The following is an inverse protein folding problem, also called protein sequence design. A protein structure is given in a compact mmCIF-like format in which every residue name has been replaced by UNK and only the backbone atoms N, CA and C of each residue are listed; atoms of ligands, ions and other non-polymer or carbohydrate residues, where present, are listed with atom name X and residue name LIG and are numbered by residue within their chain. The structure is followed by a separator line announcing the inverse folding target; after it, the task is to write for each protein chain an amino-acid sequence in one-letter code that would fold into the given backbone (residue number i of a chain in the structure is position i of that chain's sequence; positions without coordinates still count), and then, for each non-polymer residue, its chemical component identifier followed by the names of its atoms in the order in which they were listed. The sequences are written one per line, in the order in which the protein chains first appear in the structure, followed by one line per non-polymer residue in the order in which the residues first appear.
data_IF_023767874396
#
_entry.id   IF_023767874396
#
_cell.length_a   1.000
_cell.length_b   1.000
_cell.length_c   1.000
_cell.angle_alpha   90.00
_cell.angle_beta   90.00
_cell.angle_gamma   90.00
#
_symmetry.space_group_name_H-M   'P 1'
#
loop_
_entity.id
_entity.type
_entity.pdbx_description
1 polymer ?
#
# COMPACT_ATOMS: atom_id res chain seq x y z
N UNK A 1 -27.01 -1.60 27.79
CA UNK A 1 -26.83 -1.36 26.10
C UNK A 1 -26.05 -0.32 26.03
N UNK A 2 -24.56 -0.98 26.15
CA UNK A 2 -23.40 -0.42 25.22
C UNK A 2 -22.83 -0.73 23.97
N UNK A 3 -23.15 0.13 23.36
CA UNK A 3 -23.43 -0.24 21.32
C UNK A 3 -21.61 -0.44 21.37
N UNK A 4 -21.78 -1.48 20.25
CA UNK A 4 -20.40 -2.22 20.30
C UNK A 4 -19.93 -0.82 19.14
N UNK A 5 -19.25 0.01 19.63
CA UNK A 5 -18.16 1.31 18.87
C UNK A 5 -17.30 0.63 18.05
N UNK A 6 -17.38 -0.88 17.44
CA UNK A 6 -15.79 -1.32 16.79
C UNK A 6 -16.33 -0.73 15.04
N UNK A 7 -15.63 0.44 14.66
CA UNK A 7 -15.14 0.88 13.62
C UNK A 7 -15.08 -0.70 12.73
N UNK A 8 -16.24 -1.20 11.70
CA UNK A 8 -15.98 -2.38 10.79
C UNK A 8 -15.01 -2.09 9.90
N UNK A 9 -13.99 -2.27 9.79
CA UNK A 9 -12.87 -1.34 8.77
C UNK A 9 -13.33 -1.78 7.39
N UNK A 10 -13.70 -3.47 7.49
CA UNK A 10 -14.58 -4.09 5.73
C UNK A 10 -14.97 -3.13 5.44
N UNK A 11 -16.58 -2.56 6.11
CA UNK A 11 -17.39 -1.98 5.62
C UNK A 11 -17.39 -0.31 5.03
N UNK A 12 -15.94 -0.35 5.47
CA UNK A 12 -15.27 1.38 4.97
C UNK A 12 -15.02 1.37 4.07
N UNK A 13 -13.80 0.02 3.66
CA UNK A 13 -13.23 -0.22 2.41
C UNK A 13 -14.34 0.07 1.18
N UNK A 14 -15.32 -0.83 1.57
CA UNK A 14 -16.27 -1.22 0.50
C UNK A 14 -17.66 0.23 0.42
N UNK A 15 -17.53 1.00 1.38
CA UNK A 15 -18.22 2.93 1.35
C UNK A 15 -17.51 3.40 0.81
N UNK A 16 -16.35 4.00 0.82
CA UNK A 16 -15.19 4.45 0.25
C UNK A 16 -14.64 3.85 -1.05
N UNK A 17 -14.38 2.67 -0.96
CA UNK A 17 -13.12 2.80 -2.32
C UNK A 17 -14.61 1.61 -3.07
N UNK A 18 -15.37 0.94 -2.75
CA UNK A 18 -16.24 0.10 -3.46
C UNK A 18 -15.86 -1.23 -3.65
N UNK A 19 -15.03 -1.37 -2.94
CA UNK A 19 -14.05 -3.04 -2.87
C UNK A 19 -15.10 -3.59 -1.82
N UNK A 20 -15.77 -4.82 -2.60
CA UNK A 20 -16.31 -5.91 -1.53
C UNK A 20 -15.22 -6.78 -0.95
N UNK A 21 -15.47 -6.56 0.26
CA UNK A 21 -14.66 -7.49 1.40
C UNK A 21 -15.35 -8.97 0.91
N UNK A 22 -14.19 -10.41 0.73
CA UNK A 22 -15.12 -11.57 1.00
C UNK A 22 -15.99 -11.72 1.51
N UNK A 23 -17.07 -12.57 1.30
CA UNK A 23 -18.43 -12.94 2.11
C UNK A 23 -18.21 -12.97 3.88
N UNK A 24 -19.14 -12.26 4.36
CA UNK A 24 -19.27 -12.45 5.82
C UNK A 24 -20.05 -14.10 6.12
N UNK A 25 -18.83 -14.47 7.08
CA UNK A 25 -19.33 -15.13 7.70
C UNK A 25 -20.25 -14.99 9.16
N UNK A 26 -21.37 -15.27 9.08
CA UNK A 26 -21.96 -15.19 10.53
C UNK A 26 -21.74 -15.25 11.45
N UNK A 27 -21.41 -14.43 12.36
CA UNK A 27 -20.91 -14.36 13.54
C UNK A 27 -21.74 -15.52 14.50
N UNK A 28 -21.10 -16.55 15.30
CA UNK A 28 -21.94 -17.83 16.00
C UNK A 28 -21.87 -18.92 15.51
N UNK A 29 -21.02 -19.51 14.64
CA UNK A 29 -21.01 -20.56 13.71
C UNK A 29 -19.34 -21.32 14.19
N UNK A 30 -19.31 -21.84 15.02
CA UNK A 30 -17.67 -22.46 14.61
C UNK A 30 -17.86 -23.37 13.60
N UNK A 31 -17.19 -22.93 12.46
CA UNK A 31 -16.74 -23.79 11.58
C UNK A 31 -15.66 -25.11 12.01
N UNK A 32 -16.25 -26.53 11.68
CA UNK A 32 -15.94 -27.52 12.15
C UNK A 32 -14.27 -27.36 11.63
N UNK A 33 -13.19 -27.09 12.26
CA UNK A 33 -11.80 -27.24 12.24
C UNK A 33 -11.87 -28.30 11.38
N UNK A 34 -11.39 -28.49 10.07
CA UNK A 34 -11.24 -29.03 9.31
C UNK A 34 -9.71 -29.67 9.20
N UNK A 35 -9.25 -30.77 10.10
CA UNK A 35 -7.66 -31.12 10.11
C UNK A 35 -7.21 -31.83 8.67
N UNK A 36 -6.23 -31.29 8.39
CA UNK A 36 -6.13 -31.63 6.23
C UNK A 36 -5.14 -33.36 6.52
N UNK A 37 -5.29 -33.27 7.42
CA UNK A 37 -4.71 -34.75 8.01
C UNK A 37 -5.70 -35.86 7.64
N UNK A 38 -7.41 -35.95 7.03
CA UNK A 38 -7.79 -36.74 6.76
C UNK A 38 -7.22 -37.34 5.61
N UNK A 39 -6.95 -36.34 4.58
CA UNK A 39 -6.75 -36.91 3.22
C UNK A 39 -5.53 -37.38 2.71
N UNK A 40 -5.79 -39.03 2.29
CA UNK A 40 -4.84 -39.90 1.53
C UNK A 40 -4.59 -39.32 0.39
N UNK A 41 -3.21 -39.05 0.59
CA UNK A 41 -2.52 -38.14 -0.89
C UNK A 41 -2.42 -36.86 -0.94
N UNK A 42 -2.72 -36.54 -0.19
CA UNK A 42 -2.31 -34.83 -0.37
C UNK A 42 -1.55 -34.05 0.64
N UNK A 43 -0.02 -33.81 0.20
CA UNK A 43 0.39 -32.81 0.64
C UNK A 43 -0.12 -31.69 1.67
N UNK A 44 -0.02 -31.26 2.30
CA UNK A 44 -0.39 -29.92 2.70
C UNK A 44 1.15 -29.24 2.83
N UNK A 45 0.74 -27.95 1.83
CA UNK A 45 2.12 -26.92 2.12
C UNK A 45 1.04 -26.58 4.05
N UNK A 46 2.60 -26.11 4.54
CA UNK A 46 1.75 -25.03 6.02
C UNK A 46 1.68 -23.65 5.35
N UNK A 47 0.66 -23.54 6.40
CA UNK A 47 -0.01 -22.26 5.92
C UNK A 47 1.33 -20.95 6.19
N UNK A 48 0.85 -20.21 5.39
CA UNK A 48 2.28 -19.15 5.58
C UNK A 48 1.88 -18.38 6.62
N UNK A 49 3.02 -18.27 7.60
CA UNK A 49 2.55 -17.10 8.55
C UNK A 49 2.67 -15.58 8.27
N UNK A 50 1.60 -14.98 8.90
CA UNK A 50 1.11 -13.72 8.27
C UNK A 50 2.15 -13.07 9.01
N UNK A 51 2.33 -11.57 7.52
CA UNK A 51 3.72 -10.94 7.85
C UNK A 51 3.00 -10.01 9.52
N UNK A 52 1.72 -9.45 9.74
CA UNK A 52 1.74 -9.27 10.63
C UNK A 52 0.10 -9.64 11.07
N UNK A 53 -0.05 -9.18 12.11
CA UNK A 53 -1.69 -8.89 12.65
C UNK A 53 -1.99 -7.31 13.49
N UNK A 54 -3.15 -7.19 12.79
CA UNK A 54 -3.61 -5.87 13.58
C UNK A 54 -4.02 -6.05 14.82
N UNK A 55 -4.66 -4.82 15.57
CA UNK A 55 -4.90 -4.77 16.75
C UNK A 55 -6.12 -5.70 17.32
N UNK A 56 -7.30 -5.75 16.07
CA UNK A 56 -8.42 -6.92 16.53
C UNK A 56 -7.46 -8.47 15.86
N UNK A 57 -6.86 -9.17 15.61
CA UNK A 57 -6.26 -10.04 15.37
C UNK A 57 -6.06 -11.25 14.06
N UNK A 58 -6.74 -9.68 13.27
CA UNK A 58 -6.84 -10.36 11.59
C UNK A 58 -5.38 -10.72 11.03
N UNK A 59 -4.99 -11.35 10.19
CA UNK A 59 -3.89 -10.87 9.48
C UNK A 59 -3.58 -10.20 8.29
N UNK A 60 -2.68 -8.96 8.13
CA UNK A 60 -2.32 -7.89 7.34
C UNK A 60 -1.69 -8.56 6.47
N UNK A 61 -2.00 -8.69 5.16
CA UNK A 61 -0.88 -9.44 4.17
C UNK A 61 -0.43 -7.71 3.70
N UNK A 62 0.63 -7.68 2.90
CA UNK A 62 1.25 -6.70 2.30
C UNK A 62 1.42 -5.64 2.92
N UNK A 63 2.50 -5.47 4.34
CA UNK A 63 2.82 -4.68 5.24
C UNK A 63 3.50 -3.99 4.52
N UNK A 64 3.76 -2.94 4.36
CA UNK A 64 5.21 -2.07 4.39
C UNK A 64 5.45 -0.97 5.21
N UNK A 65 6.83 -0.31 4.88
CA UNK A 65 7.32 0.75 4.98
C UNK A 65 7.91 2.09 4.42
N UNK A 66 7.27 2.74 4.53
CA UNK A 66 8.18 4.07 3.63
C UNK A 66 9.70 3.99 4.93
N UNK A 67 10.80 4.04 3.90
CA UNK A 67 12.05 3.95 4.94
C UNK A 67 12.54 5.37 5.54
N UNK A 68 12.93 5.79 6.05
CA UNK A 68 13.35 7.01 7.06
C UNK A 68 14.92 7.36 6.54
N UNK A 69 15.39 8.99 6.11
CA UNK A 69 16.95 9.32 5.64
C UNK A 69 16.82 9.98 6.97
N UNK A 70 18.46 10.22 7.00
CA UNK A 70 18.62 11.30 8.02
C UNK A 70 18.77 12.10 7.21
N UNK A 71 19.20 12.52 6.00
CA UNK A 71 19.14 13.52 5.18
C UNK A 71 18.15 13.36 3.58
N UNK A 72 16.70 13.30 4.23
CA UNK A 72 16.24 14.01 2.67
C UNK A 72 16.15 14.80 2.22
N UNK A 73 16.15 14.77 1.04
CA UNK A 73 16.27 16.21 0.37
C UNK A 73 14.81 17.14 -0.05
N UNK A 74 14.79 18.16 0.78
CA UNK A 74 13.11 18.96 0.05
C UNK A 74 13.74 20.20 -0.21
N UNK A 75 12.53 21.23 -0.42
CA UNK A 75 12.62 22.49 -0.42
C UNK A 75 11.78 23.09 0.67
N UNK A 76 12.76 24.36 0.96
CA UNK A 76 12.22 25.35 2.10
C UNK A 76 10.86 26.29 0.64
N UNK A 77 10.13 27.10 2.18
CA UNK A 77 9.21 27.85 1.37
C UNK A 77 9.48 29.08 0.61
N UNK A 78 10.84 29.67 0.80
CA UNK A 78 11.68 30.58 -0.11
C UNK A 78 12.30 29.54 -0.89
N UNK A 79 12.27 28.08 -1.45
CA UNK A 79 12.37 27.64 -2.75
C UNK A 79 14.07 27.08 -2.36
N UNK A 80 14.48 27.86 -1.56
CA UNK A 80 15.87 27.11 -1.60
C UNK A 80 15.89 25.34 -1.32
N UNK A 81 17.19 24.52 -1.71
CA UNK A 81 17.18 23.19 -0.97
C UNK A 81 17.30 23.06 0.25
N UNK A 82 16.82 22.19 0.93
CA UNK A 82 16.79 22.31 2.30
C UNK A 82 17.10 20.19 2.71
N UNK A 83 17.93 20.21 3.69
CA UNK A 83 17.64 18.68 4.07
C UNK A 83 16.64 18.55 5.29
N UNK A 84 15.74 17.29 5.80
CA UNK A 84 14.74 16.95 6.55
C UNK A 84 14.93 15.26 7.38
N UNK A 85 15.62 15.12 8.37
CA UNK A 85 15.83 14.18 9.24
C UNK A 85 14.57 13.25 9.07
N UNK A 86 14.00 12.00 8.65
CA UNK A 86 13.12 11.83 8.76
C UNK A 86 13.06 10.02 9.50
N UNK A 87 11.91 9.75 10.42
CA UNK A 87 11.82 8.30 10.99
C UNK A 87 11.29 7.61 9.80
N UNK A 88 11.61 6.18 9.57
CA UNK A 88 10.59 5.10 9.06
C UNK A 88 9.28 5.39 9.62
N UNK A 89 8.33 4.87 8.26
CA UNK A 89 6.84 5.22 8.69
C UNK A 89 6.38 4.17 8.00
N UNK A 90 5.95 3.07 9.27
CA UNK A 90 5.30 1.63 8.60
C UNK A 90 3.68 2.45 8.28
N UNK A 91 3.40 1.85 7.55
CA UNK A 91 2.04 1.78 6.50
C UNK A 91 0.81 1.90 7.24
N UNK A 92 -0.17 2.54 8.25
CA UNK A 92 -1.41 1.68 8.55
C UNK A 92 -1.53 0.12 7.85
N UNK A 93 -2.40 -0.57 8.49
CA UNK A 93 -2.69 -1.96 8.44
C UNK A 93 -3.96 -1.86 7.73
N UNK A 94 -4.79 -0.75 7.54
CA UNK A 94 -5.40 -0.33 6.64
C UNK A 94 -5.29 0.36 5.13
N UNK A 95 -4.15 -0.32 4.59
CA UNK A 95 -3.51 0.18 3.64
C UNK A 95 -3.49 -0.95 2.62
N UNK A 96 -3.97 -0.55 1.15
CA UNK A 96 -4.10 -1.50 0.01
C UNK A 96 -3.36 -0.99 -1.19
N UNK A 97 -2.41 -1.57 -2.13
CA UNK A 97 -1.72 -0.98 -3.06
C UNK A 97 -1.96 -1.44 -4.15
N UNK A 98 -1.89 -1.02 -5.53
CA UNK A 98 -2.16 -1.29 -6.51
C UNK A 98 -1.15 -0.89 -7.53
N UNK A 99 -0.44 -2.23 -8.14
CA UNK A 99 1.00 -1.84 -9.14
C UNK A 99 0.23 -2.05 -10.58
N UNK A 100 0.71 -1.32 -11.35
CA UNK A 100 0.51 -1.34 -12.89
C UNK A 100 1.66 -0.74 -13.85
N UNK A 101 2.48 -1.70 -14.52
CA UNK A 101 3.42 -1.51 -15.89
C UNK A 101 3.18 -1.63 -17.17
N UNK A 102 3.05 -0.78 -17.33
CA UNK A 102 2.36 -0.51 -18.88
C UNK A 102 3.69 -1.13 -19.83
N UNK A 103 3.49 -1.65 -21.12
CA UNK A 103 4.70 -2.13 -21.77
C UNK A 103 4.58 -1.01 -22.95
N UNK A 104 5.72 0.05 -23.67
CA UNK A 104 5.84 0.70 -24.47
C UNK A 104 5.29 0.17 -25.39
N UNK A 105 4.67 -0.60 -26.07
CA UNK A 105 4.69 -1.49 -27.80
C UNK A 105 3.51 -0.80 -28.54
N UNK A 106 4.04 -0.24 -29.68
CA UNK A 106 3.42 0.08 -30.96
C UNK A 106 2.54 -1.14 -31.54
N UNK A 107 1.20 -0.69 -32.49
CA UNK A 107 0.40 -2.14 -33.24
C UNK A 107 -0.05 -1.89 -34.19
N UNK A 108 0.26 -2.30 -34.96
CA UNK A 108 0.26 -1.89 -36.59
C UNK A 108 -0.42 -3.15 -36.91
N UNK A 109 -2.00 -2.53 -37.43
CA UNK A 109 -3.02 -3.45 -38.61
C UNK A 109 -2.19 -3.49 -39.64
N UNK A 110 -2.02 -4.36 -40.52
CA UNK A 110 -1.41 -5.04 -41.94
C UNK A 110 -2.45 -6.02 -42.38
N UNK A 111 -3.02 -5.59 -43.84
CA UNK A 111 -4.00 -6.76 -44.75
C UNK A 111 -3.39 -7.80 -44.93
N UNK A 112 -4.30 -8.71 -44.89
CA UNK A 112 -4.34 -9.88 -44.96
C UNK A 112 -4.05 -11.27 -44.21
N UNK A 113 -3.84 -10.71 -43.07
CA UNK A 113 -3.76 -10.95 -41.37
C UNK A 113 -4.83 -10.70 -40.72
N UNK A 114 -5.07 -12.16 -39.67
CA UNK A 114 -6.22 -11.94 -38.88
C UNK A 114 -5.31 -11.33 -37.03
N UNK A 115 -4.84 -10.44 -37.15
CA UNK A 115 -4.06 -9.65 -36.12
C UNK A 115 -3.66 -8.42 -36.38
N UNK A 116 -2.17 -7.88 -35.02
CA UNK A 116 -1.83 -6.58 -35.55
C UNK A 116 -0.24 -7.30 -35.08
N UNK A 117 0.47 -6.32 -36.14
CA UNK A 117 1.80 -6.89 -35.50
C UNK A 117 2.35 -5.77 -34.80
N UNK A 118 3.04 -6.39 -33.74
CA UNK A 118 4.04 -5.40 -31.96
C UNK A 118 4.65 -5.24 -32.13
N UNK A 119 4.81 -4.28 -32.08
CA UNK A 119 6.95 -3.48 -31.89
C UNK A 119 6.63 -3.24 -30.24
N UNK A 120 7.65 -3.98 -29.72
CA UNK A 120 7.99 -3.69 -28.26
C UNK A 120 8.78 -2.94 -28.23
N UNK A 121 8.78 -1.89 -27.32
CA UNK A 121 10.03 -0.89 -27.00
C UNK A 121 10.77 -1.06 -25.82
N UNK A 122 10.11 -1.56 -24.83
CA UNK A 122 10.47 -1.71 -23.40
C UNK A 122 8.80 -1.93 -21.84
N UNK A 123 9.71 -2.03 -21.34
CA UNK A 123 9.15 -1.94 -19.44
C UNK A 123 8.77 -0.43 -19.64
N UNK A 124 7.61 0.32 -19.17
CA UNK A 124 7.33 1.24 -18.60
C UNK A 124 8.06 1.45 -17.05
N UNK A 125 8.24 2.27 -15.97
CA UNK A 125 8.03 2.21 -14.33
C UNK A 125 6.48 2.24 -13.82
N UNK A 126 6.45 1.02 -12.86
CA UNK A 126 5.98 1.02 -12.06
C UNK A 126 4.81 2.21 -11.88
N UNK A 127 4.01 2.21 -12.30
CA UNK A 127 2.77 3.21 -11.64
C UNK A 127 2.29 2.42 -10.17
N UNK A 128 2.22 2.93 -8.75
CA UNK A 128 1.89 2.65 -7.66
C UNK A 128 0.64 3.51 -6.66
N UNK A 129 -0.27 2.81 -6.64
CA UNK A 129 -1.44 3.46 -6.07
C UNK A 129 -2.07 2.79 -4.22
N UNK A 130 -1.13 3.51 -3.71
CA UNK A 130 -1.51 3.60 -2.46
C UNK A 130 -3.09 4.32 -1.93
N UNK A 131 -3.92 3.18 -0.97
CA UNK A 131 -4.90 3.89 -0.24
C UNK A 131 -5.46 2.98 0.50
N UNK A 132 -5.26 4.02 1.61
CA UNK A 132 -6.06 3.33 3.03
C UNK A 132 -6.38 4.61 3.82
N UNK A 133 -6.20 3.93 5.04
CA UNK A 133 -6.81 5.34 6.61
C UNK A 133 -6.34 5.18 7.30
N UNK A 134 -5.82 6.01 7.47
CA UNK A 134 -5.20 6.69 9.19
C UNK A 134 -6.42 7.04 10.14
N UNK A 135 -6.06 5.79 10.89
CA UNK A 135 -6.89 5.25 11.97
C UNK A 135 -5.82 5.00 13.63
N UNK A 136 -6.75 5.66 14.78
CA UNK A 136 -5.54 5.50 15.59
C UNK A 136 -5.93 3.97 15.86
N UNK A 137 -4.64 3.24 16.12
CA UNK A 137 -3.66 1.86 16.91
C UNK A 137 -2.93 1.86 17.57
N UNK A 138 -3.51 1.54 18.91
CA UNK A 138 -2.51 2.00 19.95
C UNK A 138 -1.61 0.46 19.85
N UNK A 139 -1.59 -0.14 19.21
CA UNK A 139 -0.81 -1.77 19.08
C UNK A 139 0.43 -1.56 18.38
N UNK A 140 0.99 -0.34 17.70
CA UNK A 140 1.67 0.26 16.60
C UNK A 140 2.63 0.66 17.61
N UNK A 141 3.88 0.84 17.19
CA UNK A 141 5.32 0.98 17.47
C UNK A 141 5.41 2.39 16.91
N UNK A 142 5.01 3.38 17.44
CA UNK A 142 4.99 4.60 16.91
C UNK A 142 3.34 5.22 15.73
N UNK A 143 3.45 6.08 15.43
CA UNK A 143 2.13 7.18 14.50
C UNK A 143 1.19 6.53 15.00
N UNK A 144 0.49 6.22 16.94
CA UNK A 144 -0.70 5.94 17.26
C UNK A 144 -1.95 6.39 16.68
N UNK A 145 -1.64 8.00 16.94
CA UNK A 145 -2.99 8.95 16.52
C UNK A 145 -2.61 9.22 15.03
N UNK A 146 -4.09 9.29 14.92
CA UNK A 146 -4.28 9.44 13.23
C UNK A 146 -3.45 10.86 12.31
N UNK A 147 -3.58 12.14 13.81
CA UNK A 147 -2.92 13.16 13.32
C UNK A 147 -1.31 12.88 13.20
N UNK A 148 -0.56 12.65 14.16
CA UNK A 148 0.89 11.70 13.23
C UNK A 148 0.62 11.34 12.52
N UNK A 149 0.60 10.18 11.83
CA UNK A 149 0.04 9.43 10.75
C UNK A 149 -0.07 10.37 9.38
N UNK A 150 -0.90 11.66 9.60
CA UNK A 150 -1.57 12.37 8.70
C UNK A 150 0.00 13.46 8.42
N UNK A 151 0.51 13.82 9.83
CA UNK A 151 1.68 14.45 9.64
C UNK A 151 2.77 13.94 8.97
N UNK A 152 3.05 12.93 9.33
CA UNK A 152 4.32 11.84 9.15
C UNK A 152 4.39 11.87 7.03
N UNK A 153 2.75 11.30 7.41
CA UNK A 153 2.52 11.34 5.51
C UNK A 153 2.66 12.84 4.41
N UNK A 154 2.57 13.79 5.18
CA UNK A 154 2.76 14.87 4.78
C UNK A 154 3.69 15.60 4.88
N UNK A 155 4.86 14.75 5.61
CA UNK A 155 6.15 15.04 5.64
C UNK A 155 6.91 14.27 4.42
N UNK A 156 6.40 12.96 4.13
CA UNK A 156 7.33 12.19 3.19
C UNK A 156 6.71 12.93 1.65
N UNK A 157 5.27 13.40 1.77
CA UNK A 157 5.17 14.47 0.57
C UNK A 157 6.20 15.51 0.40
N UNK A 158 7.18 16.22 1.34
CA UNK A 158 7.79 17.36 1.07
C UNK A 158 9.44 17.23 0.59
N UNK A 159 9.66 15.49 0.35
CA UNK A 159 11.09 14.89 -0.04
C UNK A 159 10.77 15.50 -1.71
N UNK A 160 11.52 15.66 -2.09
CA UNK A 160 11.58 15.63 -3.66
C UNK A 160 12.68 14.76 -4.45
N UNK A 161 13.22 13.19 -4.02
CA UNK A 161 14.21 12.48 -3.96
C UNK A 161 13.08 10.86 -3.76
N UNK A 162 13.71 10.33 -4.69
CA UNK A 162 13.13 8.72 -4.26
C UNK A 162 13.54 8.23 -2.90
N UNK A 163 12.40 7.83 -2.26
CA UNK A 163 12.22 7.39 -1.11
C UNK A 163 12.08 5.68 -1.02
N UNK A 164 12.83 5.52 0.20
CA UNK A 164 12.77 3.83 0.23
C UNK A 164 11.39 3.04 0.43
N UNK A 165 11.69 2.40 -0.10
CA UNK A 165 10.35 1.58 0.15
C UNK A 165 10.64 -0.03 0.66
N UNK A 166 10.66 -0.80 2.00
CA UNK A 166 10.85 -1.98 2.12
C UNK A 166 9.22 -2.60 2.78
N UNK A 167 9.08 -3.80 1.95
CA UNK A 167 8.37 -4.67 2.14
C UNK A 167 7.84 -5.88 0.93
N UNK A 168 7.40 -7.10 1.54
CA UNK A 168 7.21 -8.22 0.53
C UNK A 168 6.78 -7.94 -0.62
N UNK A 169 5.31 -6.69 -0.69
CA UNK A 169 4.73 -6.61 -1.52
C UNK A 169 5.66 -5.78 -3.00
N UNK A 170 6.13 -4.95 -2.14
CA UNK A 170 7.33 -4.05 -3.13
C UNK A 170 8.37 -4.86 -3.47
N UNK A 171 9.15 -5.60 -2.58
CA UNK A 171 10.37 -6.33 -2.93
C UNK A 171 10.24 -7.62 -3.89
N UNK A 172 8.96 -8.42 -3.67
CA UNK A 172 8.31 -9.19 -5.01
C UNK A 172 8.37 -8.67 -6.44
N UNK A 173 8.67 -7.61 -6.68
CA UNK A 173 8.46 -6.55 -8.00
C UNK A 173 9.65 -5.87 -8.31
N UNK A 174 10.97 -6.42 -7.27
CA UNK A 174 12.02 -5.47 -7.57
C UNK A 174 11.90 -4.02 -7.26
N UNK A 175 10.56 -3.86 -6.80
CA UNK A 175 10.66 -2.56 -6.39
C UNK A 175 11.47 -1.90 -4.92
N UNK A 176 12.71 -0.89 -4.87
CA UNK A 176 13.28 -0.82 -3.75
C UNK A 176 12.86 0.75 -3.44
N UNK A 177 12.93 1.76 -4.27
CA UNK A 177 12.45 2.98 -3.94
C UNK A 177 11.22 3.63 -5.09
N UNK A 178 10.54 4.59 -4.62
CA UNK A 178 9.38 4.98 -5.06
C UNK A 178 9.64 6.78 -4.72
N UNK A 179 8.77 7.26 -6.36
CA UNK A 179 8.83 9.15 -5.79
C UNK A 179 7.77 8.83 -5.53
N UNK A 180 7.14 9.98 -4.89
CA UNK A 180 5.94 9.96 -4.49
C UNK A 180 5.42 11.45 -5.27
N UNK A 181 4.05 11.14 -6.83
CA UNK A 181 3.73 11.93 -7.27
C UNK A 181 3.02 13.23 -6.73
N UNK A 182 1.99 12.13 -6.04
CA UNK A 182 0.94 12.75 -5.69
C UNK A 182 0.26 12.50 -4.13
N UNK A 183 -0.31 13.30 -2.99
CA UNK A 183 -0.59 12.70 -1.97
C UNK A 183 -2.37 13.73 -1.58
N UNK A 184 -3.43 12.68 -1.17
CA UNK A 184 -4.67 13.65 -1.03
C UNK A 184 -5.01 13.00 0.16
N UNK A 185 -5.81 13.55 0.75
CA UNK A 185 -6.65 13.45 1.98
C UNK A 185 -8.04 13.52 2.00
N UNK A 186 -9.01 13.07 2.31
CA UNK A 186 -10.56 12.89 2.25
C UNK A 186 -11.10 12.64 2.81
N UNK A 187 -11.33 13.77 3.86
CA UNK A 187 -11.74 13.78 5.82
C UNK A 187 -13.57 13.21 5.13
N UNK A 188 -13.74 12.63 5.57
CA UNK A 188 -15.14 12.44 5.86
C UNK A 188 -15.80 13.03 7.08
N UNK A 189 -16.90 13.81 6.50
CA UNK A 189 -17.33 14.64 7.27
C UNK A 189 -17.92 14.44 8.54
N UNK A 190 -17.99 14.86 9.73
CA UNK A 190 -18.22 14.46 11.10
C UNK A 190 -17.71 13.54 11.38
N UNK A 191 -16.59 12.60 10.54
CA UNK A 191 -16.03 11.19 11.58
C UNK A 191 -14.50 11.90 11.39
N UNK A 192 -14.09 12.58 12.71
CA UNK A 192 -12.77 12.87 12.93
C UNK A 192 -11.74 11.57 13.37
N UNK A 193 -12.05 10.41 13.65
CA UNK A 193 -11.50 9.05 14.10
C UNK A 193 -10.89 8.63 12.72
N UNK A 194 -11.09 9.13 11.59
CA UNK A 194 -10.37 8.09 10.23
C UNK A 194 -10.33 9.52 9.21
N UNK A 195 -9.29 9.00 8.47
CA UNK A 195 -8.73 10.17 7.13
C UNK A 195 -8.59 9.16 6.34
N UNK A 196 -9.24 8.71 5.40
CA UNK A 196 -8.42 8.42 4.45
C UNK A 196 -7.24 9.34 3.47
N UNK A 197 -6.96 8.21 2.83
CA UNK A 197 -5.95 8.87 1.92
C UNK A 197 -5.61 8.06 0.96
N UNK A 198 -5.11 8.58 -0.42
CA UNK A 198 -4.78 7.95 -1.80
C UNK A 198 -3.24 8.57 -2.03
N UNK A 199 -2.26 8.03 -2.11
CA UNK A 199 -0.88 8.11 -2.69
C UNK A 199 -0.45 7.37 -3.92
N UNK A 200 -0.37 8.74 -5.00
CA UNK A 200 0.06 8.29 -6.22
C UNK A 200 1.55 8.53 -6.53
N UNK A 201 2.48 7.32 -6.51
CA UNK A 201 3.83 7.34 -6.78
C UNK A 201 4.08 6.51 -8.24
N UNK A 202 5.35 6.64 -8.38
CA UNK A 202 5.90 6.06 -9.47
C UNK A 202 7.36 5.09 -8.71
N UNK A 203 7.48 3.81 -9.36
CA UNK A 203 8.84 3.49 -8.92
C UNK A 203 10.13 3.96 -9.69
N UNK A 204 11.13 4.06 -8.93
CA UNK A 204 12.31 4.92 -9.13
C UNK A 204 13.43 3.93 -8.99
N UNK A 205 14.24 3.22 -9.64
CA UNK A 205 15.12 2.40 -9.85
C UNK A 205 16.53 3.08 -10.07
N UNK A 206 17.25 3.41 -9.22
CA UNK A 206 18.47 4.95 -9.77
C UNK A 206 19.49 4.28 -10.92
N UNK A 207 19.00 4.69 -11.60
CA UNK A 207 20.04 4.06 -12.88
C UNK A 207 21.16 5.39 -13.44
N UNK A 208 22.17 4.74 -12.19
CA UNK A 208 23.32 6.33 -12.16
C UNK A 208 24.13 6.03 -14.06
N UNK A 209 23.52 7.13 -14.40
CA UNK A 209 23.89 8.06 -16.16
C UNK A 209 25.74 7.73 -15.71
N UNK A 210 25.97 6.95 -16.12
CA UNK A 210 27.80 6.91 -16.42
C UNK A 210 28.05 7.88 -17.56
N UNK A 211 28.30 8.81 -17.51
CA UNK A 211 28.33 10.19 -18.18
C UNK A 211 30.38 9.85 -19.08
#
# INVERSE_FOLDING_TARGET
MTGNTALNIGALFTEVFGISSPIYLPWGRTLQDYDPGKYTGVTTIPDAEAEAYSWMGTPVIGTFTLDGNKQYSTYNPDGSRGTMNMASFPMPYATIVDFSRPMNCSKTKVLGIHGTIKEVYGLDDWKINIRGFCIADKSREGYKTVAEQVNALCKFRKVTEAIGVTGSIFNNKEIYSIIIDNISFNPIQGNSSVVPFTIEATSDNPYELTL
#
